data_IF_405588209202
#
_entry.id   IF_405588209202
#
_cell.length_a   1.000
_cell.length_b   1.000
_cell.length_c   1.000
_cell.angle_alpha   90.00
_cell.angle_beta   90.00
_cell.angle_gamma   90.00
#
_symmetry.space_group_name_H-M   'P 1'
#
loop_
_entity.id
_entity.type
_entity.pdbx_description
1 polymer ?
#
# COMPACT_ATOMS: atom_id res chain seq x y z
N UNK A 1 19.25 47.50 1.26
CA UNK A 1 20.85 46.72 0.89
C UNK A 1 20.86 45.17 1.48
N UNK A 2 19.48 44.19 1.54
CA UNK A 2 20.45 42.73 -0.05
C UNK A 2 21.92 42.23 1.48
N UNK A 3 21.61 41.24 1.18
CA UNK A 3 21.78 40.13 0.60
C UNK A 3 20.96 38.96 1.19
N UNK A 4 20.57 38.04 0.07
CA UNK A 4 19.51 36.57 -0.39
C UNK A 4 21.14 36.10 -0.04
N UNK A 5 20.97 34.46 0.66
CA UNK A 5 21.73 33.41 0.39
C UNK A 5 21.31 32.42 1.06
N UNK A 6 20.29 31.81 0.55
CA UNK A 6 19.49 30.57 0.88
C UNK A 6 20.52 29.71 0.92
N UNK A 7 21.06 28.32 0.88
CA UNK A 7 20.87 26.78 0.02
C UNK A 7 22.32 26.71 0.89
N UNK A 8 22.18 25.32 1.94
CA UNK A 8 23.37 24.39 1.87
C UNK A 8 23.37 23.60 3.31
N UNK A 9 22.40 22.90 3.56
CA UNK A 9 22.82 22.26 4.99
C UNK A 9 22.56 20.45 4.80
N UNK A 10 23.67 19.71 4.46
CA UNK A 10 24.05 18.55 3.69
C UNK A 10 23.84 17.92 4.63
N UNK A 11 22.82 16.31 3.93
CA UNK A 11 22.45 15.30 4.59
C UNK A 11 23.08 14.31 5.94
N UNK A 12 23.66 13.95 6.61
CA UNK A 12 23.79 13.27 7.40
C UNK A 12 23.95 13.32 8.84
N UNK A 13 23.62 14.40 9.93
CA UNK A 13 24.08 14.47 10.78
C UNK A 13 22.59 13.38 11.92
N UNK A 14 22.71 12.88 12.81
CA UNK A 14 22.15 12.35 13.92
C UNK A 14 21.62 13.55 15.30
N UNK A 15 20.37 13.71 15.33
CA UNK A 15 19.85 14.74 16.41
C UNK A 15 20.58 14.40 17.41
N UNK A 16 21.37 14.83 18.15
CA UNK A 16 21.77 14.20 19.72
C UNK A 16 20.62 14.68 20.97
N UNK A 17 20.22 13.78 21.53
CA UNK A 17 19.55 13.70 22.79
C UNK A 17 18.86 15.38 23.57
N UNK A 18 17.72 15.02 23.37
CA UNK A 18 16.70 15.60 24.63
C UNK A 18 16.23 14.35 25.67
N UNK A 19 17.10 14.12 26.90
CA UNK A 19 16.41 13.46 28.17
C UNK A 19 14.88 13.32 28.16
N UNK A 20 13.95 12.69 27.47
CA UNK A 20 13.00 12.12 28.09
C UNK A 20 12.72 10.70 28.33
N UNK A 21 12.88 10.17 29.70
CA UNK A 21 12.79 8.88 29.66
C UNK A 21 11.03 8.02 29.40
N UNK A 22 11.69 7.58 28.32
CA UNK A 22 10.57 6.68 27.43
C UNK A 22 10.63 5.29 28.38
N UNK A 23 9.52 4.96 29.05
CA UNK A 23 10.01 3.57 29.78
C UNK A 23 9.38 2.64 28.26
N UNK A 24 10.19 1.88 27.60
CA UNK A 24 10.50 1.26 26.53
C UNK A 24 9.24 0.02 27.52
N UNK A 25 8.04 -0.17 26.58
CA UNK A 25 7.53 -1.47 26.61
C UNK A 25 8.57 -2.39 26.02
N UNK A 26 8.16 -3.59 26.52
CA UNK A 26 9.22 -4.73 26.01
C UNK A 26 8.77 -4.95 24.35
N UNK A 27 9.80 -4.88 23.64
CA UNK A 27 10.23 -5.03 22.03
C UNK A 27 9.83 -6.46 21.84
N UNK A 28 8.59 -6.91 22.30
CA UNK A 28 8.02 -8.29 21.64
C UNK A 28 8.60 -8.64 20.22
N UNK A 29 9.27 -9.87 20.14
CA UNK A 29 9.94 -10.14 19.05
C UNK A 29 9.02 -9.88 17.85
N UNK A 30 9.32 -9.73 16.87
CA UNK A 30 8.82 -9.34 15.57
C UNK A 30 8.39 -10.73 15.15
N UNK A 31 9.24 -11.64 15.41
CA UNK A 31 9.14 -13.56 14.77
C UNK A 31 7.90 -13.76 15.70
N UNK A 32 7.70 -13.57 16.99
CA UNK A 32 6.38 -13.97 17.97
C UNK A 32 4.65 -13.36 17.13
N UNK A 33 4.83 -12.59 16.32
CA UNK A 33 3.77 -11.92 15.78
C UNK A 33 3.49 -12.84 14.41
N UNK A 34 4.01 -13.08 13.64
CA UNK A 34 3.74 -14.04 12.30
C UNK A 34 3.28 -15.09 12.38
N UNK A 35 2.05 -15.68 11.60
CA UNK A 35 1.31 -16.38 11.70
C UNK A 35 2.22 -17.55 11.14
N UNK A 36 1.89 -18.89 11.72
CA UNK A 36 2.26 -20.24 11.89
C UNK A 36 2.66 -20.37 10.37
N UNK A 37 1.79 -20.37 9.17
CA UNK A 37 2.17 -20.32 7.72
C UNK A 37 3.27 -19.63 7.57
N UNK A 38 3.01 -17.86 7.55
CA UNK A 38 4.14 -17.13 7.63
C UNK A 38 5.75 -17.42 7.81
N UNK A 39 5.55 -18.37 9.09
CA UNK A 39 7.10 -18.24 9.53
C UNK A 39 7.97 -19.86 8.99
N UNK A 40 6.84 -20.39 8.28
CA UNK A 40 7.36 -21.59 7.30
C UNK A 40 7.18 -21.54 6.27
N UNK A 41 7.07 -20.24 5.64
CA UNK A 41 6.46 -20.10 4.28
C UNK A 41 7.41 -20.58 3.22
N UNK A 42 8.79 -20.64 3.52
CA UNK A 42 9.84 -21.02 2.48
C UNK A 42 9.92 -22.89 2.47
N UNK A 43 9.52 -23.33 3.75
CA UNK A 43 9.51 -25.05 3.78
C UNK A 43 8.50 -25.28 3.29
N UNK A 44 7.07 -24.15 3.42
CA UNK A 44 6.19 -24.98 2.34
C UNK A 44 5.99 -24.57 0.97
N UNK A 45 6.95 -23.64 0.32
CA UNK A 45 7.63 -23.48 -1.03
C UNK A 45 8.21 -24.84 -1.31
N UNK A 46 9.80 -25.13 -0.59
CA UNK A 46 10.21 -26.07 -0.90
C UNK A 46 9.34 -27.36 -1.44
N UNK A 47 8.34 -27.62 -0.16
CA UNK A 47 7.76 -28.76 -0.42
C UNK A 47 6.64 -28.77 -1.53
N UNK A 48 5.86 -27.45 -1.46
CA UNK A 48 5.31 -27.57 -2.99
C UNK A 48 5.83 -28.19 -4.09
N UNK A 49 7.29 -27.00 -3.85
CA UNK A 49 7.82 -27.81 -5.36
C UNK A 49 8.24 -28.50 -5.49
N UNK A 50 8.66 -29.30 -4.73
CA UNK A 50 9.67 -30.35 -4.30
C UNK A 50 8.75 -31.89 -4.91
N UNK A 51 7.02 -31.76 -4.47
CA UNK A 51 5.55 -32.89 -4.89
C UNK A 51 5.79 -31.60 -6.39
N UNK A 52 5.57 -30.91 -6.85
CA UNK A 52 5.08 -30.34 -7.98
C UNK A 52 6.06 -31.13 -9.18
N UNK A 53 7.25 -31.21 -8.57
CA UNK A 53 8.29 -31.87 -9.65
C UNK A 53 8.54 -33.18 -9.74
N UNK A 54 7.93 -34.10 -8.81
CA UNK A 54 7.79 -35.31 -8.21
C UNK A 54 6.39 -35.93 -8.88
N UNK A 55 5.28 -34.57 -8.78
CA UNK A 55 3.74 -35.45 -9.69
C UNK A 55 4.39 -34.90 -11.17
N UNK A 56 4.68 -33.83 -11.83
CA UNK A 56 5.22 -33.99 -12.80
C UNK A 56 5.78 -35.20 -13.80
N UNK A 57 6.18 -36.11 -13.34
CA UNK A 57 7.00 -37.12 -13.74
C UNK A 57 6.02 -38.35 -13.73
N UNK A 58 4.59 -38.34 -13.35
CA UNK A 58 3.45 -39.41 -13.69
C UNK A 58 3.02 -38.52 -14.82
N UNK A 59 2.70 -39.74 -15.58
CA UNK A 59 2.29 -39.56 -17.25
C UNK A 59 0.68 -39.10 -17.16
N UNK A 60 -0.32 -39.55 -16.32
CA UNK A 60 -1.56 -39.34 -15.95
C UNK A 60 -1.83 -37.93 -15.32
N UNK A 61 -0.81 -37.15 -15.16
CA UNK A 61 -0.59 -35.94 -14.18
C UNK A 61 -0.09 -34.92 -15.57
N UNK A 62 0.22 -35.40 -16.64
CA UNK A 62 1.12 -34.73 -17.83
C UNK A 62 -0.22 -34.21 -19.27
N UNK A 63 -0.97 -35.65 -18.91
CA UNK A 63 -2.03 -36.05 -19.68
C UNK A 63 -3.12 -35.09 -19.25
N UNK A 64 -3.58 -34.96 -17.95
CA UNK A 64 -4.47 -33.80 -17.37
C UNK A 64 -3.72 -32.12 -17.49
N UNK A 65 -2.80 -32.44 -17.31
CA UNK A 65 -1.96 -30.72 -17.80
C UNK A 65 -2.33 -30.81 -19.61
N UNK A 66 -1.89 -31.38 -20.39
CA UNK A 66 -2.22 -31.07 -21.71
C UNK A 66 -3.34 -31.13 -22.20
N UNK A 67 -4.27 -31.61 -21.76
CA UNK A 67 -5.82 -31.66 -21.55
C UNK A 67 -6.57 -30.47 -21.10
N UNK A 68 -5.77 -29.84 -20.24
CA UNK A 68 -6.34 -28.48 -19.87
C UNK A 68 -5.33 -27.05 -20.33
N UNK A 69 -4.76 -27.65 -21.62
CA UNK A 69 -3.55 -26.42 -22.26
C UNK A 69 -4.91 -26.32 -23.58
N UNK A 70 -5.08 -25.03 -24.01
CA UNK A 70 -5.26 -24.45 -25.27
C UNK A 70 -4.52 -23.83 -25.39
N UNK A 71 -3.84 -23.27 -26.95
CA UNK A 71 -3.41 -22.55 -27.47
C UNK A 71 -1.95 -22.41 -26.57
N UNK A 72 -1.41 -23.51 -26.28
CA UNK A 72 -0.06 -23.44 -25.48
C UNK A 72 -0.19 -22.55 -24.44
N UNK A 73 -1.41 -22.67 -23.68
CA UNK A 73 -1.96 -22.00 -22.43
C UNK A 73 -2.28 -22.70 -21.99
N UNK A 74 -1.68 -23.08 -20.73
CA UNK A 74 -2.71 -23.92 -19.60
C UNK A 74 -3.49 -23.15 -18.84
N UNK A 75 -4.76 -23.47 -18.56
CA UNK A 75 -6.04 -22.91 -18.50
C UNK A 75 -5.96 -22.84 -16.67
N UNK A 76 -5.66 -23.83 -16.22
CA UNK A 76 -5.44 -23.52 -14.93
C UNK A 76 -3.96 -22.56 -14.23
N UNK A 77 -2.80 -23.12 -14.82
CA UNK A 77 -2.26 -22.11 -14.68
C UNK A 77 -2.45 -20.69 -14.77
N UNK A 78 -3.35 -20.09 -16.18
CA UNK A 78 -4.03 -18.83 -16.36
C UNK A 78 -4.50 -18.31 -15.03
N UNK A 79 -5.79 -19.34 -14.75
CA UNK A 79 -6.71 -18.94 -13.48
C UNK A 79 -5.72 -18.46 -12.40
N UNK A 80 -4.70 -19.19 -11.97
CA UNK A 80 -3.77 -19.24 -10.71
C UNK A 80 -2.74 -18.10 -10.67
N UNK A 81 -2.52 -17.99 -12.30
CA UNK A 81 -1.61 -16.27 -12.20
C UNK A 81 -2.34 -15.02 -12.20
N UNK A 82 -3.83 -15.16 -12.61
CA UNK A 82 -4.81 -14.09 -12.93
C UNK A 82 -5.09 -13.87 -10.76
N UNK A 83 -5.67 -15.02 -10.15
CA UNK A 83 -5.96 -14.99 -8.75
C UNK A 83 -4.85 -14.33 -8.33
N UNK A 84 -3.56 -14.25 -8.15
CA UNK A 84 -2.65 -14.18 -7.31
C UNK A 84 -2.12 -12.69 -7.88
N UNK A 85 -2.45 -12.53 -9.16
CA UNK A 85 -1.99 -10.74 -9.32
C UNK A 85 -3.16 -10.00 -9.65
N UNK A 86 -4.01 -10.16 -9.29
CA UNK A 86 -5.14 -9.20 -9.07
C UNK A 86 -4.90 -8.37 -7.64
N UNK A 87 -5.04 -9.10 -6.46
CA UNK A 87 -5.05 -8.33 -5.84
C UNK A 87 -3.89 -7.42 -5.11
N UNK A 88 -2.52 -7.63 -4.98
CA UNK A 88 -1.34 -7.04 -5.48
C UNK A 88 -1.35 -5.18 -6.15
N UNK A 89 -1.93 -5.93 -7.05
CA UNK A 89 -2.37 -4.45 -8.50
C UNK A 89 -3.65 -3.72 -7.90
N UNK A 90 -4.56 -4.39 -7.48
CA UNK A 90 -5.86 -3.42 -6.83
C UNK A 90 -5.56 -3.04 -5.34
N UNK A 91 -4.59 -3.33 -4.59
CA UNK A 91 -4.09 -2.31 -3.35
C UNK A 91 -3.00 -1.04 -3.52
N UNK A 92 -3.14 -1.15 -5.18
CA UNK A 92 -2.18 0.34 -5.72
C UNK A 92 -3.08 1.65 -4.90
N UNK A 93 -2.53 2.47 -4.56
CA UNK A 93 -3.22 3.72 -4.37
C UNK A 93 -2.23 4.86 -5.25
N UNK A 94 -3.57 4.96 -6.54
CA UNK A 94 -3.16 5.23 -7.46
C UNK A 94 -3.25 7.41 -7.17
N UNK A 95 -3.36 7.75 -6.03
CA UNK A 95 -3.20 9.22 -5.75
C UNK A 95 -1.15 9.16 -5.49
N UNK A 96 -0.50 8.72 -5.37
CA UNK A 96 0.57 8.34 -4.58
C UNK A 96 1.55 8.03 -6.15
N UNK A 97 1.19 7.41 -6.70
CA UNK A 97 1.29 7.31 -8.52
C UNK A 97 2.36 8.72 -9.05
N UNK A 98 1.46 9.77 -8.94
CA UNK A 98 1.38 10.97 -9.23
C UNK A 98 3.18 11.58 -8.59
N UNK A 99 3.41 10.86 -7.30
CA UNK A 99 4.17 11.87 -6.62
C UNK A 99 5.90 11.27 -6.92
N UNK A 100 5.70 10.24 -7.13
CA UNK A 100 6.94 9.23 -7.69
C UNK A 100 7.51 9.80 -8.91
N UNK A 101 6.90 10.53 -9.80
CA UNK A 101 7.04 11.24 -11.02
C UNK A 101 7.67 12.41 -10.21
N UNK A 102 7.01 13.35 -9.56
CA UNK A 102 8.11 13.76 -8.69
C UNK A 102 9.25 14.23 -7.98
N UNK A 103 9.59 12.68 -7.62
CA UNK A 103 11.22 12.46 -7.41
C UNK A 103 11.96 11.59 -8.80
N UNK A 104 12.06 12.57 -10.33
CA UNK A 104 12.73 12.10 -10.68
C UNK A 104 14.38 11.59 -10.79
N UNK A 105 14.85 11.73 -9.85
CA UNK A 105 16.43 10.60 -9.42
C UNK A 105 16.15 9.71 -8.90
N UNK A 106 15.19 9.32 -8.47
CA UNK A 106 15.02 7.81 -7.54
C UNK A 106 14.17 7.29 -8.93
N UNK A 107 13.05 7.68 -9.62
CA UNK A 107 12.32 7.45 -10.46
C UNK A 107 13.42 6.88 -12.04
N UNK A 108 14.35 7.51 -12.48
CA UNK A 108 15.48 7.46 -13.23
C UNK A 108 16.94 6.02 -12.51
N UNK A 109 16.40 5.87 -11.16
CA UNK A 109 17.73 5.24 -10.42
C UNK A 109 16.89 3.49 -10.73
N UNK A 110 15.40 3.68 -10.47
CA UNK A 110 14.68 2.57 -10.77
C UNK A 110 14.38 1.64 -12.03
N UNK A 111 14.67 2.83 -12.85
CA UNK A 111 14.07 2.46 -13.97
C UNK A 111 15.20 1.51 -14.22
N UNK A 112 16.49 2.71 -14.60
CA UNK A 112 17.71 1.51 -14.91
C UNK A 112 18.38 0.21 -14.32
N UNK A 113 17.85 0.90 -12.89
CA UNK A 113 18.26 -0.65 -12.26
C UNK A 113 17.75 -2.17 -13.08
N UNK A 114 16.17 -1.70 -12.78
CA UNK A 114 14.77 -2.29 -13.09
C UNK A 114 15.13 -3.15 -14.48
N UNK A 115 15.21 -2.01 -15.54
CA UNK A 115 15.29 -2.38 -17.00
C UNK A 115 16.61 -2.49 -17.61
N UNK A 116 17.89 -1.47 -17.70
CA UNK A 116 19.11 -2.01 -18.08
C UNK A 116 20.39 -2.67 -17.10
N UNK A 117 20.05 -2.83 -15.71
CA UNK A 117 21.23 -3.54 -15.40
C UNK A 117 20.51 -4.92 -14.74
N UNK A 118 19.48 -5.54 -14.23
CA UNK A 118 18.49 -6.28 -13.95
C UNK A 118 18.76 -7.69 -15.57
N UNK A 119 18.07 -7.02 -16.27
CA UNK A 119 18.28 -7.94 -17.70
C UNK A 119 19.37 -7.98 -18.20
N UNK A 120 20.34 -6.84 -18.16
CA UNK A 120 21.96 -7.19 -18.55
C UNK A 120 22.58 -7.99 -17.39
N UNK A 121 22.25 -7.86 -16.39
CA UNK A 121 23.45 -8.75 -15.40
C UNK A 121 23.02 -10.24 -15.59
N UNK A 122 21.36 -10.22 -15.62
CA UNK A 122 20.84 -12.08 -15.85
C UNK A 122 20.86 -12.66 -17.18
N UNK A 123 21.12 -12.19 -18.23
CA UNK A 123 21.42 -12.28 -19.59
C UNK A 123 23.04 -12.27 -19.67
N UNK A 124 24.26 -11.88 -18.98
CA UNK A 124 25.64 -12.20 -19.26
C UNK A 124 25.86 -13.24 -17.85
N UNK A 125 24.56 -13.54 -16.88
CA UNK A 125 25.28 -14.80 -16.00
C UNK A 125 24.66 -16.13 -16.62
N UNK A 126 23.71 -16.08 -17.41
CA UNK A 126 23.11 -17.33 -18.07
C UNK A 126 23.91 -17.35 -19.43
N UNK A 127 24.18 -16.69 -19.82
CA UNK A 127 25.58 -16.38 -21.04
C UNK A 127 26.87 -17.57 -20.18
N UNK A 128 27.34 -17.20 -19.15
CA UNK A 128 28.59 -17.15 -18.65
C UNK A 128 28.56 -18.70 -17.62
N UNK A 129 26.97 -18.95 -17.45
CA UNK A 129 26.86 -20.69 -17.04
C UNK A 129 26.02 -21.53 -17.95
N UNK A 130 25.48 -20.89 -18.73
CA UNK A 130 24.99 -21.97 -19.40
C UNK A 130 24.84 -21.96 -20.98
N UNK A 131 26.08 -21.19 -21.03
CA UNK A 131 26.70 -21.16 -22.31
C UNK A 131 26.07 -22.54 -23.74
N UNK A 132 26.32 -23.77 -23.16
CA UNK A 132 25.85 -24.72 -23.85
C UNK A 132 24.76 -25.25 -23.86
N UNK A 133 23.63 -25.12 -22.80
CA UNK A 133 22.50 -25.49 -22.96
C UNK A 133 21.45 -24.00 -22.99
N UNK A 134 21.22 -23.80 -24.39
CA UNK A 134 20.21 -22.59 -24.98
C UNK A 134 19.05 -22.64 -23.99
N UNK A 135 18.37 -23.72 -23.57
CA UNK A 135 17.09 -23.97 -22.59
C UNK A 135 17.21 -23.17 -21.70
N UNK A 136 17.96 -23.33 -20.77
CA UNK A 136 18.32 -23.00 -19.30
C UNK A 136 18.82 -21.91 -19.76
N UNK A 137 19.77 -21.39 -20.77
CA UNK A 137 19.96 -19.72 -20.99
C UNK A 137 18.98 -18.80 -21.24
N UNK A 138 18.03 -19.49 -22.13
CA UNK A 138 16.56 -18.79 -22.55
C UNK A 138 15.61 -18.70 -21.55
N UNK A 139 15.86 -19.34 -20.44
CA UNK A 139 14.99 -19.08 -19.52
C UNK A 139 15.15 -18.06 -18.23
N UNK A 140 16.06 -18.47 -18.20
CA UNK A 140 17.13 -17.43 -16.99
C UNK A 140 17.23 -16.19 -17.60
N UNK A 141 17.20 -15.79 -18.67
CA UNK A 141 17.24 -14.41 -19.49
C UNK A 141 15.93 -13.78 -19.47
N UNK A 142 15.28 -14.89 -19.34
CA UNK A 142 13.15 -14.28 -19.50
C UNK A 142 13.32 -14.23 -17.84
N UNK A 143 13.30 -14.32 -17.15
CA UNK A 143 13.32 -14.25 -15.62
C UNK A 143 13.64 -12.36 -15.40
N UNK A 144 15.13 -12.40 -15.89
CA UNK A 144 15.84 -11.19 -16.19
C UNK A 144 14.60 -9.93 -16.14
N UNK A 145 14.06 -10.28 -17.44
CA UNK A 145 12.97 -9.48 -18.48
C UNK A 145 11.86 -9.14 -17.59
N UNK A 146 11.32 -10.30 -16.72
CA UNK A 146 10.33 -10.20 -16.14
C UNK A 146 10.88 -9.64 -14.82
N UNK A 147 9.98 -8.11 -14.46
CA UNK A 147 9.98 -7.50 -13.36
C UNK A 147 9.28 -8.40 -11.83
N UNK A 148 9.62 -8.01 -10.97
CA UNK A 148 8.92 -8.50 -10.06
C UNK A 148 7.79 -7.43 -9.38
N UNK A 149 6.76 -7.74 -8.95
CA UNK A 149 5.70 -7.17 -8.44
C UNK A 149 5.22 -7.18 -7.36
N UNK A 150 4.18 -8.83 -7.44
CA UNK A 150 3.74 -9.11 -5.66
C UNK A 150 4.84 -8.90 -4.94
N UNK A 151 5.58 -10.08 -4.55
CA UNK A 151 6.82 -10.14 -2.93
C UNK A 151 7.32 -9.21 -2.89
N UNK A 152 7.75 -8.39 -3.64
CA UNK A 152 8.31 -7.09 -3.31
C UNK A 152 7.98 -6.53 -2.14
N UNK A 153 6.30 -6.06 -1.97
CA UNK A 153 5.46 -5.35 -1.30
C UNK A 153 5.77 -6.19 0.04
N UNK A 154 5.44 -6.92 -0.12
CA UNK A 154 5.77 -8.17 1.27
C UNK A 154 7.26 -7.94 1.45
N UNK A 155 7.96 -8.46 1.06
CA UNK A 155 10.21 -7.95 1.79
C UNK A 155 10.05 -6.89 1.76
N UNK A 156 9.79 -5.51 1.32
CA UNK A 156 9.42 -4.42 1.49
C UNK A 156 8.94 -3.83 3.23
N UNK A 157 7.60 -4.75 3.10
CA UNK A 157 7.06 -4.77 4.58
C UNK A 157 7.90 -4.97 5.77
N UNK A 158 8.17 -6.08 5.33
CA UNK A 158 9.13 -7.31 6.66
C UNK A 158 10.33 -6.05 6.84
N UNK A 159 11.22 -5.64 5.78
CA UNK A 159 11.96 -4.85 5.84
C UNK A 159 11.88 -3.51 6.70
N UNK A 160 10.70 -3.09 6.74
CA UNK A 160 10.47 -2.06 7.43
C UNK A 160 10.16 -0.75 6.84
N UNK A 161 10.30 -1.11 5.14
CA UNK A 161 10.26 0.19 4.39
C UNK A 161 8.84 0.75 3.76
N UNK A 162 8.52 2.12 3.00
CA UNK A 162 7.67 2.51 2.48
C UNK A 162 6.90 1.23 1.83
N UNK A 163 5.75 0.58 2.45
CA UNK A 163 4.68 -0.03 1.71
C UNK A 163 4.19 0.73 0.41
N UNK A 164 3.54 2.05 0.61
CA UNK A 164 2.64 2.53 -0.23
C UNK A 164 3.45 3.30 -1.53
N UNK A 165 4.89 3.72 -1.38
CA UNK A 165 5.77 4.47 -2.51
C UNK A 165 6.37 2.58 -2.83
N UNK A 166 6.80 1.71 -2.42
CA UNK A 166 6.45 0.60 -2.69
C UNK A 166 5.68 -0.11 -3.97
N UNK A 167 4.28 -0.07 -3.51
CA UNK A 167 3.38 -0.77 -4.18
C UNK A 167 3.13 0.73 -5.62
N UNK A 168 3.57 1.57 -5.48
CA UNK A 168 3.01 2.48 -6.52
C UNK A 168 4.58 2.40 -7.28
N UNK A 169 5.79 2.28 -7.29
CA UNK A 169 6.76 1.39 -7.84
C UNK A 169 6.77 0.89 -8.98
N UNK A 170 5.50 -0.41 -8.08
CA UNK A 170 5.38 -1.89 -8.77
C UNK A 170 4.32 -1.38 -9.27
N UNK A 171 3.31 -0.79 -9.28
CA UNK A 171 2.20 -0.37 -10.46
C UNK A 171 2.79 0.11 -12.06
N UNK A 172 3.75 1.09 -11.69
CA UNK A 172 4.92 2.04 -12.92
C UNK A 172 5.25 0.66 -13.51
N UNK A 173 5.99 -0.25 -12.52
CA UNK A 173 6.39 -1.85 -13.15
C UNK A 173 5.88 -1.93 -14.22
N UNK A 174 4.89 -2.81 -13.65
CA UNK A 174 3.71 -3.09 -13.87
C UNK A 174 3.33 -2.97 -15.41
N UNK A 175 3.18 -1.42 -15.48
CA UNK A 175 3.04 -0.90 -17.12
C UNK A 175 4.23 -1.05 -17.93
N UNK A 176 5.27 -0.66 -17.53
CA UNK A 176 6.50 -0.80 -17.83
C UNK A 176 6.59 -2.53 -18.69
N UNK A 177 6.32 -3.50 -17.84
CA UNK A 177 6.58 -4.97 -18.15
C UNK A 177 5.72 -5.04 -19.35
N UNK A 178 4.28 -4.98 -19.22
CA UNK A 178 3.28 -4.75 -20.32
C UNK A 178 4.22 -3.87 -21.77
N UNK A 179 4.63 -3.12 -22.09
CA UNK A 179 4.96 -2.83 -23.34
C UNK A 179 6.53 -3.04 -23.08
N UNK A 180 7.45 -3.25 -22.66
CA UNK A 180 8.37 -3.74 -22.71
C UNK A 180 9.31 -5.01 -22.83
N UNK A 181 8.53 -6.01 -22.03
CA UNK A 181 8.55 -7.44 -21.72
C UNK A 181 8.72 -8.01 -23.55
N UNK A 182 7.69 -7.71 -24.07
CA UNK A 182 8.10 -8.44 -25.43
C UNK A 182 8.96 -7.80 -26.43
N UNK A 183 9.68 -6.36 -26.39
CA UNK A 183 10.98 -6.63 -27.25
C UNK A 183 12.03 -6.71 -26.33
N UNK A 184 12.10 -6.08 -24.97
CA UNK A 184 13.19 -7.27 -24.46
C UNK A 184 13.44 -8.61 -24.64
N UNK A 185 12.19 -9.75 -24.76
CA UNK A 185 12.42 -10.68 -24.84
C UNK A 185 12.91 -11.12 -26.52
N UNK A 186 12.59 -10.67 -27.87
CA UNK A 186 13.41 -10.72 -28.97
C UNK A 186 14.67 -10.19 -28.70
N UNK A 187 14.75 -8.84 -28.27
CA UNK A 187 16.14 -8.79 -27.89
C UNK A 187 17.78 -9.46 -27.01
N UNK A 188 16.78 -10.25 -26.48
CA UNK A 188 17.95 -11.54 -25.23
C UNK A 188 17.81 -12.74 -25.72
N UNK A 189 16.71 -12.62 -26.42
CA UNK A 189 16.76 -14.39 -26.95
C UNK A 189 17.36 -14.56 -28.49
N UNK A 190 16.91 -13.43 -29.61
CA UNK A 190 16.78 -13.15 -30.95
C UNK A 190 18.37 -12.54 -31.31
N UNK A 191 18.67 -11.65 -30.58
CA UNK A 191 19.25 -10.36 -31.40
C UNK A 191 20.87 -10.99 -30.58
N UNK A 192 20.68 -10.88 -29.33
CA UNK A 192 21.88 -10.84 -28.39
C UNK A 192 22.55 -11.81 -28.78
N UNK A 193 22.16 -12.98 -28.27
CA UNK A 193 23.11 -14.30 -28.83
C UNK A 193 23.53 -14.43 -29.80
N UNK A 194 22.82 -14.11 -31.35
CA UNK A 194 23.53 -13.61 -32.28
C UNK A 194 24.67 -12.99 -32.63
N UNK A 195 24.50 -12.17 -31.62
CA UNK A 195 25.90 -11.24 -31.77
C UNK A 195 27.17 -11.92 -31.16
N UNK A 196 26.83 -12.75 -30.03
CA UNK A 196 28.13 -13.38 -29.44
C UNK A 196 28.47 -14.95 -30.22
N UNK A 197 27.54 -14.76 -31.39
CA UNK A 197 28.38 -16.07 -32.03
C UNK A 197 27.89 -17.96 -31.26
N UNK A 198 26.80 -17.54 -30.44
CA UNK A 198 25.88 -18.65 -29.91
C UNK A 198 25.21 -18.58 -30.85
N UNK A 199 24.89 -19.84 -31.64
CA UNK A 199 23.85 -20.46 -32.21
C UNK A 199 22.49 -20.46 -31.63
N UNK A 200 21.38 -19.79 -31.32
CA UNK A 200 20.57 -19.88 -31.06
C UNK A 200 19.49 -19.50 -32.25
N UNK A 201 19.94 -19.82 -33.10
CA UNK A 201 18.93 -19.68 -34.08
C UNK A 201 18.36 -21.28 -34.48
N UNK A 202 18.62 -22.11 -33.70
CA UNK A 202 18.16 -23.74 -34.25
C UNK A 202 17.08 -24.01 -33.75
N UNK A 203 16.66 -23.65 -32.10
CA UNK A 203 15.39 -24.42 -31.57
C UNK A 203 14.43 -23.25 -31.03
N UNK A 204 14.48 -22.29 -30.42
CA UNK A 204 13.39 -21.25 -29.60
C UNK A 204 13.16 -20.04 -30.43
N UNK A 205 12.45 -19.87 -31.42
CA UNK A 205 12.48 -18.19 -32.48
C UNK A 205 11.20 -18.22 -31.51
N UNK A 206 11.54 -17.16 -30.32
CA UNK A 206 9.96 -16.65 -29.62
C UNK A 206 9.97 -15.64 -31.05
N UNK A 207 8.16 -16.42 -30.79
CA UNK A 207 7.55 -14.97 -31.70
C UNK A 207 6.81 -13.82 -30.79
N UNK A 208 7.66 -12.62 -31.29
CA UNK A 208 7.01 -11.44 -30.09
C UNK A 208 5.82 -11.04 -29.96
N UNK A 209 4.59 -11.60 -30.98
CA UNK A 209 3.65 -11.71 -30.95
C UNK A 209 2.77 -12.37 -29.97
N UNK A 210 3.42 -13.96 -30.19
CA UNK A 210 2.59 -14.85 -28.81
C UNK A 210 3.06 -14.40 -27.43
N UNK A 211 4.21 -13.83 -27.37
CA UNK A 211 4.51 -13.41 -26.19
C UNK A 211 4.01 -12.17 -25.65
N UNK A 212 3.51 -11.20 -26.54
CA UNK A 212 3.22 -9.73 -26.14
C UNK A 212 1.87 -9.97 -26.04
N UNK A 213 1.17 -11.30 -26.62
CA UNK A 213 -0.45 -11.74 -26.68
C UNK A 213 -0.59 -12.36 -24.81
N UNK A 214 0.55 -12.98 -24.34
CA UNK A 214 0.73 -13.85 -23.23
C UNK A 214 1.29 -13.08 -22.43
N UNK A 215 1.73 -11.82 -22.42
CA UNK A 215 2.07 -10.86 -21.49
C UNK A 215 0.51 -10.27 -21.59
N UNK A 216 0.03 -9.67 -22.49
CA UNK A 216 -1.27 -9.15 -22.14
C UNK A 216 -2.58 -9.46 -21.60
N UNK A 217 -2.33 -10.85 -21.67
CA UNK A 217 -3.38 -11.93 -20.83
C UNK A 217 -3.10 -12.07 -19.46
N UNK A 218 -2.05 -12.34 -19.02
CA UNK A 218 -1.42 -12.76 -17.59
C UNK A 218 -0.94 -11.59 -17.26
N UNK A 219 -0.74 -10.46 -17.49
CA UNK A 219 -0.15 -9.09 -16.58
C UNK A 219 -1.22 -8.39 -17.17
N UNK A 220 -1.69 -8.14 -18.28
CA UNK A 220 -2.17 -7.08 -18.86
C UNK A 220 -3.94 -7.31 -18.56
N UNK A 221 -4.31 -8.16 -18.11
CA UNK A 221 -5.52 -8.72 -17.89
C UNK A 221 -6.16 -7.95 -16.36
N UNK A 222 -4.95 -8.78 -15.16
CA UNK A 222 -5.34 -8.40 -14.01
C UNK A 222 -4.80 -6.74 -13.93
N UNK A 223 -4.22 -5.87 -14.40
CA UNK A 223 -3.80 -4.95 -14.46
C UNK A 223 -4.98 -4.10 -14.35
N UNK A 224 -5.47 -4.41 -16.01
CA UNK A 224 -6.66 -3.35 -16.60
C UNK A 224 -8.50 -3.83 -15.30
N UNK A 225 -8.63 -5.27 -14.73
CA UNK A 225 -9.38 -5.36 -13.97
C UNK A 225 -9.03 -4.78 -12.82
N UNK A 226 -8.07 -4.52 -12.39
CA UNK A 226 -7.33 -4.08 -10.78
C UNK A 226 -7.92 -2.23 -11.17
N UNK A 227 -7.69 -1.64 -11.91
CA UNK A 227 -7.86 -0.53 -12.61
C UNK A 227 -9.43 0.03 -12.70
N UNK A 228 -10.27 -1.18 -13.75
CA UNK A 228 -11.86 -0.68 -13.36
C UNK A 228 -12.16 -0.99 -12.00
N UNK A 229 -11.84 -2.15 -11.24
CA UNK A 229 -12.29 -2.66 -9.96
C UNK A 229 -11.94 -0.88 -9.35
N UNK A 230 -10.64 -0.26 -8.86
CA UNK A 230 -10.43 1.05 -8.59
C UNK A 230 -11.24 2.10 -9.04
N UNK A 231 -11.37 2.35 -10.38
CA UNK A 231 -12.95 3.37 -10.56
C UNK A 231 -14.17 3.04 -10.39
N UNK A 232 -14.42 1.84 -10.27
CA UNK A 232 -16.18 1.55 -9.99
C UNK A 232 -16.49 1.89 -8.86
N UNK A 233 -15.16 1.24 -8.04
CA UNK A 233 -15.76 1.13 -6.57
C UNK A 233 -15.20 2.42 -5.64
N UNK A 234 -14.50 3.81 -6.78
CA UNK A 234 -14.46 5.34 -6.60
C UNK A 234 -15.77 5.92 -5.96
N UNK A 235 -17.58 5.19 -6.90
CA UNK A 235 -18.56 5.34 -6.91
C UNK A 235 -19.35 5.07 -5.43
N UNK A 236 -18.88 3.87 -4.79
CA UNK A 236 -19.14 3.40 -3.64
C UNK A 236 -18.15 4.31 -2.33
N UNK A 237 -17.30 4.78 -2.61
CA UNK A 237 -16.55 5.16 -1.38
C UNK A 237 -17.09 6.53 -0.72
N UNK A 238 -17.79 7.37 -1.78
CA UNK A 238 -18.60 9.09 -2.01
C UNK A 238 -19.67 8.54 -0.80
N UNK A 239 -20.84 7.62 -0.83
CA UNK A 239 -21.53 7.50 0.46
C UNK A 239 -20.87 7.12 2.07
N UNK A 240 -19.75 6.59 2.17
CA UNK A 240 -19.15 5.66 3.06
C UNK A 240 -18.31 7.01 3.70
N UNK A 241 -17.94 7.61 2.59
CA UNK A 241 -16.84 8.80 3.22
C UNK A 241 -17.66 9.45 4.22
N UNK A 242 -19.01 10.61 3.51
CA UNK A 242 -20.09 10.93 3.69
C UNK A 242 -20.74 10.59 4.99
N UNK A 243 -20.74 9.37 5.00
CA UNK A 243 -21.34 8.96 6.21
C UNK A 243 -20.19 8.91 7.47
N UNK A 244 -18.75 8.72 7.20
CA UNK A 244 -17.93 8.71 8.23
C UNK A 244 -17.99 10.27 8.45
N UNK A 245 -17.76 11.27 7.33
CA UNK A 245 -17.44 12.97 7.82
C UNK A 245 -18.51 13.24 8.58
N UNK A 246 -20.03 12.86 8.49
CA UNK A 246 -21.38 13.43 8.92
C UNK A 246 -21.07 13.38 10.19
N UNK A 247 -21.35 11.87 10.27
CA UNK A 247 -21.46 10.81 11.92
C UNK A 247 -19.98 11.84 13.02
N UNK A 248 -19.11 11.76 12.30
CA UNK A 248 -17.76 12.53 12.76
C UNK A 248 -18.10 13.93 13.40
N UNK A 249 -18.46 14.71 12.56
CA UNK A 249 -18.35 16.10 12.83
C UNK A 249 -19.70 16.69 13.49
N UNK A 250 -20.50 15.35 13.02
CA UNK A 250 -22.17 16.08 14.38
C UNK A 250 -21.55 15.45 15.80
N UNK A 251 -21.29 14.65 15.71
CA UNK A 251 -21.03 13.93 17.34
C UNK A 251 -20.01 14.66 18.34
N UNK A 252 -19.13 15.84 16.95
CA UNK A 252 -17.98 16.56 18.18
C UNK A 252 -18.69 17.70 17.93
N UNK A 253 -19.27 18.31 17.02
CA UNK A 253 -20.04 19.77 17.45
C UNK A 253 -21.37 19.53 18.36
N UNK A 254 -21.99 17.64 18.72
CA UNK A 254 -22.61 18.02 20.03
C UNK A 254 -22.01 17.82 21.25
N UNK A 255 -21.13 16.87 21.01
CA UNK A 255 -20.32 17.04 22.26
C UNK A 255 -19.23 18.55 22.38
N UNK A 256 -19.20 19.44 21.65
CA UNK A 256 -18.72 20.36 22.26
C UNK A 256 -20.01 21.20 22.86
N UNK A 257 -20.92 21.45 22.31
CA UNK A 257 -21.76 22.01 22.65
C UNK A 257 -22.87 21.85 24.17
N UNK A 258 -22.47 20.71 24.77
CA UNK A 258 -22.35 19.80 25.80
C UNK A 258 -21.85 20.37 26.75
N UNK A 259 -20.44 20.77 26.45
CA UNK A 259 -19.02 21.43 27.36
C UNK A 259 -18.27 19.99 27.95
N UNK A 260 -18.36 19.10 26.61
CA UNK A 260 -17.45 18.45 27.17
C UNK A 260 -15.97 18.22 26.87
N UNK A 261 -14.57 17.96 27.45
CA UNK A 261 -13.13 18.31 27.45
C UNK A 261 -13.21 17.58 26.01
N UNK A 262 -12.04 18.44 25.37
CA UNK A 262 -11.37 17.95 23.94
C UNK A 262 -11.35 16.74 23.44
N UNK A 263 -10.82 15.51 24.82
CA UNK A 263 -10.66 14.38 25.19
C UNK A 263 -11.69 13.64 25.19
N UNK A 264 -12.87 14.09 25.63
CA UNK A 264 -14.33 13.89 25.32
C UNK A 264 -14.67 13.55 24.52
N UNK A 265 -14.77 14.63 23.66
CA UNK A 265 -15.38 15.06 22.19
C UNK A 265 -14.72 14.31 21.41
N UNK A 266 -13.53 14.06 21.48
CA UNK A 266 -12.75 13.36 20.80
C UNK A 266 -13.16 11.31 20.21
N UNK A 267 -12.92 11.37 22.04
CA UNK A 267 -13.67 9.98 21.74
C UNK A 267 -14.75 9.19 21.75
N UNK A 268 -16.16 10.32 21.41
CA UNK A 268 -17.04 10.52 21.83
C UNK A 268 -17.72 9.99 19.65
N UNK A 269 -16.90 11.56 19.23
CA UNK A 269 -16.89 11.50 18.05
C UNK A 269 -16.04 10.72 17.50
N UNK A 270 -15.09 9.78 17.41
CA UNK A 270 -14.48 8.36 17.01
C UNK A 270 -15.09 7.15 17.38
N UNK A 271 -15.95 7.08 18.24
CA UNK A 271 -16.56 5.72 18.45
C UNK A 271 -18.34 5.96 18.02
N UNK A 272 -18.19 7.28 17.66
CA UNK A 272 -19.71 7.17 16.87
C UNK A 272 -19.98 7.08 15.03
N UNK A 273 -18.44 7.24 15.05
CA UNK A 273 -18.54 7.54 13.46
C UNK A 273 -17.80 6.41 13.31
N UNK A 274 -17.37 5.32 13.86
CA UNK A 274 -16.53 4.17 13.33
C UNK A 274 -17.58 2.86 13.86
N UNK A 275 -17.55 2.11 12.96
CA UNK A 275 -18.39 0.57 12.74
C UNK A 275 -17.44 -0.84 12.80
N UNK A 276 -18.14 -1.80 13.11
CA UNK A 276 -17.97 -3.11 13.05
C UNK A 276 -17.63 -3.77 11.91
N UNK A 277 -17.21 -3.78 11.17
CA UNK A 277 -16.94 -4.30 9.50
C UNK A 277 -16.97 -5.54 9.78
N UNK A 278 -16.15 -6.56 10.65
CA UNK A 278 -16.12 -7.69 10.66
C UNK A 278 -17.40 -9.00 11.55
N UNK A 279 -18.03 -8.04 12.17
CA UNK A 279 -19.20 -8.15 12.48
C UNK A 279 -19.88 -8.46 11.10
N UNK A 280 -20.49 -7.46 10.32
CA UNK A 280 -20.71 -7.00 9.10
C UNK A 280 -20.56 -8.11 8.57
N UNK A 281 -19.70 -8.22 7.92
CA UNK A 281 -18.58 -9.44 6.91
C UNK A 281 -19.19 -11.06 7.70
N UNK A 282 -19.30 -10.97 8.59
CA UNK A 282 -19.36 -12.28 9.54
C UNK A 282 -20.63 -12.33 9.32
N UNK A 283 -21.70 -11.80 9.70
CA UNK A 283 -23.26 -11.71 8.96
C UNK A 283 -23.10 -12.14 7.29
N UNK A 284 -22.97 -11.25 6.94
CA UNK A 284 -22.69 -11.43 5.73
C UNK A 284 -22.49 -12.62 4.37
N UNK A 285 -21.51 -13.22 5.23
CA UNK A 285 -21.03 -14.69 4.58
C UNK A 285 -21.98 -15.50 5.47
N UNK A 286 -22.27 -15.48 6.36
CA UNK A 286 -22.88 -16.46 7.40
C UNK A 286 -24.66 -16.62 6.24
N UNK A 287 -25.24 -15.28 5.96
CA UNK A 287 -26.91 -15.40 5.32
C UNK A 287 -26.66 -14.84 4.15
N UNK A 288 -25.89 -14.72 3.62
CA UNK A 288 -25.84 -14.25 1.85
C UNK A 288 -24.90 -15.15 1.02
N UNK A 289 -23.80 -16.07 1.42
CA UNK A 289 -22.31 -16.44 1.11
C UNK A 289 -21.45 -15.35 1.02
N UNK A 290 -20.23 -16.03 0.71
CA UNK A 290 -19.00 -15.51 1.08
C UNK A 290 -18.43 -14.72 -0.57
N UNK A 291 -19.55 -14.83 -1.40
CA UNK A 291 -19.43 -14.65 -2.94
C UNK A 291 -20.57 -13.65 -3.38
N UNK A 292 -21.05 -13.09 -2.01
CA UNK A 292 -22.37 -12.37 -2.27
C UNK A 292 -22.03 -10.64 -2.63
N UNK A 293 -22.77 -9.72 -2.69
CA UNK A 293 -22.36 -8.35 -2.69
C UNK A 293 -22.54 -7.84 -1.08
N UNK A 294 -23.05 -8.33 -0.31
CA UNK A 294 -23.21 -7.68 0.81
C UNK A 294 -22.07 -8.10 1.65
N UNK A 295 -21.24 -9.22 1.21
CA UNK A 295 -19.93 -9.76 2.05
C UNK A 295 -18.68 -8.95 1.40
N UNK A 296 -18.85 -8.44 0.29
CA UNK A 296 -17.74 -7.58 -0.59
C UNK A 296 -17.91 -6.15 -0.56
N UNK A 297 -19.18 -5.81 -0.15
CA UNK A 297 -19.15 -4.23 0.56
C UNK A 297 -19.05 -4.24 1.96
N UNK A 298 -18.79 -5.22 2.79
CA UNK A 298 -18.51 -5.51 3.92
C UNK A 298 -16.73 -4.85 4.27
N UNK A 299 -15.89 -6.18 3.49
CA UNK A 299 -14.16 -5.76 2.91
C UNK A 299 -14.66 -4.48 2.52
N UNK A 300 -14.92 -3.70 1.74
CA UNK A 300 -14.60 -2.73 1.03
C UNK A 300 -14.93 -1.42 1.69
N UNK A 301 -15.60 -1.85 2.78
CA UNK A 301 -15.96 -0.32 4.07
C UNK A 301 -14.75 -0.33 5.02
N UNK A 302 -14.57 -1.81 5.43
CA UNK A 302 -13.00 -1.64 6.25
C UNK A 302 -12.21 -1.29 5.67
N UNK A 303 -12.00 -0.73 4.66
CA UNK A 303 -10.34 -0.52 3.63
C UNK A 303 -10.74 0.78 3.40
N UNK A 304 -11.72 1.43 3.16
CA UNK A 304 -12.48 2.87 3.09
C UNK A 304 -12.44 3.80 4.73
N UNK A 305 -12.33 2.72 5.79
CA UNK A 305 -12.41 3.29 6.86
C UNK A 305 -11.20 3.81 7.30
N UNK A 306 -10.19 2.71 7.87
CA UNK A 306 -8.66 3.38 7.75
C UNK A 306 -8.21 4.51 7.63
N UNK A 307 -8.27 5.16 6.22
CA UNK A 307 -7.33 6.26 5.51
C UNK A 307 -8.67 7.59 6.19
N UNK A 308 -9.86 7.10 6.51
CA UNK A 308 -10.89 8.35 6.37
C UNK A 308 -11.01 8.51 7.90
N UNK A 309 -10.42 7.29 9.19
CA UNK A 309 -10.46 8.19 10.33
C UNK A 309 -9.09 8.21 10.26
N UNK A 310 -7.65 8.52 9.51
CA UNK A 310 -6.86 9.37 9.85
C UNK A 310 -6.57 10.44 9.61
N UNK A 311 -7.27 10.81 8.52
CA UNK A 311 -8.00 12.05 7.53
C UNK A 311 -8.61 13.02 9.18
N UNK A 312 -9.82 12.05 9.68
CA UNK A 312 -11.17 12.76 10.60
C UNK A 312 -9.78 13.15 12.04
N UNK A 313 -8.83 12.54 12.43
CA UNK A 313 -7.82 12.79 13.67
C UNK A 313 -7.31 14.24 13.00
N UNK A 314 -5.94 14.31 12.16
CA UNK A 314 -6.17 15.33 11.31
C UNK A 314 -7.05 16.58 11.50
N UNK A 315 -8.48 16.43 10.95
CA UNK A 315 -9.45 17.02 11.09
C UNK A 315 -10.27 17.65 12.53
N UNK A 316 -10.08 16.91 13.86
CA UNK A 316 -9.89 16.99 14.91
C UNK A 316 -8.91 17.58 15.76
N UNK A 317 -7.84 17.40 15.32
CA UNK A 317 -7.04 18.39 15.61
C UNK A 317 -7.03 19.76 15.21
N UNK A 318 -7.32 20.03 13.85
CA UNK A 318 -7.92 21.59 13.52
C UNK A 318 -8.90 21.99 14.49
N UNK A 319 -10.21 21.12 14.63
CA UNK A 319 -10.86 21.89 15.52
C UNK A 319 -10.75 21.81 17.33
N UNK A 320 -9.37 21.51 17.43
CA UNK A 320 -8.45 21.73 18.50
C UNK A 320 -8.62 22.82 18.76
N UNK A 321 -7.67 23.78 17.68
CA UNK A 321 -7.01 24.76 17.36
C UNK A 321 -8.05 25.86 17.43
N UNK A 322 -9.51 25.73 16.62
CA UNK A 322 -10.70 26.25 16.24
C UNK A 322 -11.46 26.79 17.45
N UNK A 323 -12.20 25.52 17.99
CA UNK A 323 -13.16 25.60 19.31
C UNK A 323 -12.63 25.50 20.27
N UNK A 324 -11.87 25.12 20.60
CA UNK A 324 -11.50 24.56 22.11
C UNK A 324 -10.12 25.85 22.53
N UNK A 325 -9.85 26.44 21.87
CA UNK A 325 -8.68 27.89 21.82
C UNK A 325 -9.10 29.03 22.19
N UNK A 326 -10.56 29.11 21.62
CA UNK A 326 -11.57 30.16 21.51
C UNK A 326 -12.38 29.83 23.09
N UNK A 327 -12.92 29.07 23.21
CA UNK A 327 -13.76 28.32 24.45
C UNK A 327 -12.78 28.92 25.67
N UNK A 328 -11.31 28.17 25.77
CA UNK A 328 -10.66 28.47 26.93
C UNK A 328 -10.71 29.99 26.97
N UNK A 329 -10.06 30.81 26.21
CA UNK A 329 -9.85 32.41 26.72
C UNK A 329 -11.32 33.02 26.76
N UNK A 330 -12.73 32.64 26.35
CA UNK A 330 -14.02 33.38 26.92
C UNK A 330 -14.31 32.97 28.35
N UNK A 331 -13.69 31.65 28.42
CA UNK A 331 -13.80 30.42 29.85
C UNK A 331 -13.32 31.74 30.85
N UNK A 332 -11.73 32.06 30.15
CA UNK A 332 -10.97 32.73 31.27
C UNK A 332 -11.13 34.02 31.23
N UNK A 333 -11.93 34.83 30.27
CA UNK A 333 -11.80 36.27 29.78
C UNK A 333 -13.16 36.07 31.38
N UNK A 334 -14.21 35.61 31.08
CA UNK A 334 -15.71 35.82 32.05
C UNK A 334 -15.15 35.13 33.79
N UNK A 335 -14.17 34.38 33.92
CA UNK A 335 -13.83 33.82 34.79
C UNK A 335 -13.19 35.63 35.48
N UNK A 336 -12.26 36.40 34.88
CA UNK A 336 -11.43 37.71 35.05
C UNK A 336 -12.46 39.03 35.58
N UNK A 337 -13.53 38.73 34.45
CA UNK A 337 -14.95 39.78 34.85
C UNK A 337 -15.63 39.58 35.99
N UNK A 338 -16.12 38.01 36.67
CA UNK A 338 -16.64 37.61 37.28
C UNK A 338 -15.48 37.76 38.73
N UNK A 339 -14.36 38.01 38.76
CA UNK A 339 -13.09 38.38 39.89
C UNK A 339 -13.44 39.93 40.05
N UNK A 340 -13.24 41.08 38.75
CA UNK A 340 -13.61 42.29 38.70
C UNK A 340 -14.57 42.85 39.71
N UNK A 341 -15.71 42.59 38.70
CA UNK A 341 -16.95 42.69 39.92
C UNK A 341 -16.92 42.52 41.31
N UNK A 342 -16.69 41.16 41.47
CA UNK A 342 -16.40 40.36 43.02
C UNK A 342 -15.54 41.72 43.76
N UNK A 343 -14.24 42.13 43.28
CA UNK A 343 -13.99 42.74 43.87
C UNK A 343 -14.13 44.18 43.97
N UNK A 344 -14.98 44.64 43.27
CA UNK A 344 -15.25 46.18 42.60
C UNK A 344 -16.92 46.45 44.09
N UNK A 345 -17.37 45.15 44.23
CA UNK A 345 -18.86 44.76 45.15
C UNK A 345 -17.96 44.79 46.33
N UNK A 346 -16.45 44.22 46.62
CA UNK A 346 -16.18 44.18 47.89
C UNK A 346 -15.27 45.70 48.52
N UNK A 347 -14.96 46.37 47.50
CA UNK A 347 -14.25 47.64 48.05
C UNK A 347 -15.54 48.84 48.05
N UNK A 348 -16.64 48.49 47.27
CA UNK A 348 -18.07 49.17 47.44
C UNK A 348 -18.43 49.21 49.14
N UNK A 349 -18.44 48.01 49.66
CA UNK A 349 -19.05 47.78 50.72
C UNK A 349 -17.94 48.08 51.90
N UNK A 350 -16.94 48.25 51.53
CA UNK A 350 -15.82 48.88 52.43
C UNK A 350 -16.21 50.68 52.46
N UNK A 351 -16.25 51.15 51.43
CA UNK A 351 -16.35 52.84 51.48
C UNK A 351 -18.36 53.09 52.10
N UNK A 352 -18.96 52.56 51.59
CA UNK A 352 -20.31 52.50 52.07
C UNK A 352 -20.27 52.47 53.84
N UNK A 353 -19.37 51.81 54.63
CA UNK A 353 -19.11 51.74 55.94
C UNK A 353 -18.63 52.69 56.54
N UNK A 354 -17.48 53.47 55.71
CA UNK A 354 -16.64 54.62 55.98
C UNK A 354 -17.20 56.00 56.50
N UNK A 355 -18.67 55.88 55.86
CA UNK A 355 -19.23 57.31 56.02
C UNK A 355 -20.59 57.53 56.94
N UNK A 356 -20.68 56.47 57.77
CA UNK A 356 -21.54 56.29 59.15
C UNK A 356 -20.84 56.48 60.20
N UNK A 357 -19.98 56.99 60.50
CA UNK A 357 -19.15 57.63 61.31
C UNK A 357 -18.42 59.42 61.21
#
# INVERSE_FOLDING_TARGET
MSDSSSLQQPLGQPLTSSTEANTAAPRTGVVGKLSFLDRFLTLWILLVAGVGLGLGQVDAIQDFIDDTTVDGTNVLVAIGLLVMMYPPLAKVRWNLVHQIFADWRLLLLTTVQNWVLGPFVMFFLSSAFFHDDVGYMTGLSLVGCARCIAMVVVWNSLAGGDAEYCAAIVAMNSVLTIGLYSPYAGLFINDLPSHLGIDSSAEIHVAMGEVAKNVGIYMGAPFVAALLTWYTLTKTKVPLLLYFMFMFVVSFLMSWWLGATYEQTVALSFTAASNNFELALAVAIASFGLKSDPALMSVVGALIEIPTMLALVYLAFWFRKTLFTVRKKDDEAALVDAMEEAEDSATAGVYAKKTDL
#
